data_IF_968582091365
#
_entry.id   IF_968582091365
#
_cell.length_a   1.000
_cell.length_b   1.000
_cell.length_c   1.000
_cell.angle_alpha   90.00
_cell.angle_beta   90.00
_cell.angle_gamma   90.00
#
_symmetry.space_group_name_H-M   'P 1'
#
loop_
_entity.id
_entity.type
_entity.pdbx_description
1 polymer ?
#
# COMPACT_ATOMS: atom_id res chain seq x y z
N UNK A 1 1.17 21.08 -2.88
CA UNK A 1 0.15 20.44 -2.49
C UNK A 1 0.31 19.11 -3.07
N UNK A 2 -0.01 18.23 -2.87
CA UNK A 2 0.43 16.49 -3.60
C UNK A 2 -0.51 15.86 -4.27
N UNK A 3 -1.04 15.66 -4.79
CA UNK A 3 -2.22 15.20 -6.09
C UNK A 3 -2.21 13.81 -5.59
N UNK A 4 -3.42 13.30 -5.56
CA UNK A 4 -3.58 11.74 -5.54
C UNK A 4 -2.76 10.87 -5.69
N UNK A 5 -2.23 10.75 -7.19
CA UNK A 5 -1.14 10.36 -8.13
C UNK A 5 0.35 10.19 -7.48
N UNK A 6 0.58 11.57 -6.71
CA UNK A 6 2.08 11.86 -6.63
C UNK A 6 1.62 11.05 -4.94
N UNK A 7 0.68 11.03 -4.29
CA UNK A 7 1.21 10.21 -3.20
C UNK A 7 1.29 8.72 -3.28
N UNK A 8 0.43 8.67 -4.39
CA UNK A 8 0.77 6.77 -4.48
C UNK A 8 2.04 6.66 -5.37
N UNK A 9 2.70 7.36 -6.11
CA UNK A 9 3.56 7.01 -6.33
C UNK A 9 4.95 7.64 -4.68
N UNK A 10 4.66 7.53 -3.81
CA UNK A 10 5.67 7.94 -2.52
C UNK A 10 5.62 6.46 -2.21
N UNK A 11 3.95 6.47 -2.38
CA UNK A 11 3.47 4.74 -1.49
C UNK A 11 4.41 3.68 -2.01
N UNK A 12 4.49 3.32 -3.25
CA UNK A 12 5.18 2.88 -4.40
C UNK A 12 6.81 2.61 -4.24
N UNK A 13 7.33 3.67 -4.21
CA UNK A 13 8.46 3.78 -3.68
C UNK A 13 8.97 3.39 -2.25
N UNK A 14 8.04 3.23 -1.02
CA UNK A 14 8.51 3.06 0.33
C UNK A 14 7.96 1.13 0.22
N UNK A 15 7.03 0.87 -0.79
CA UNK A 15 7.31 -0.51 -0.95
C UNK A 15 8.18 -1.30 -1.56
N UNK A 16 8.72 -0.49 -2.67
CA UNK A 16 10.20 -1.11 -3.48
C UNK A 16 10.73 -1.29 -2.23
N UNK A 17 10.94 -0.35 -1.72
CA UNK A 17 12.31 -0.43 -0.51
C UNK A 17 12.11 -0.98 0.57
N UNK A 18 11.12 -1.64 0.54
CA UNK A 18 10.71 -2.65 2.13
C UNK A 18 10.45 -4.28 1.25
N UNK A 19 10.73 -4.14 0.10
CA UNK A 19 10.90 -5.38 -0.96
C UNK A 19 9.09 -5.94 -1.08
N UNK A 20 8.34 -5.02 -0.71
CA UNK A 20 6.99 -5.25 -1.28
C UNK A 20 6.03 -4.86 -2.56
N UNK A 21 6.28 -6.28 -3.30
CA UNK A 21 5.55 -6.12 -4.45
C UNK A 21 4.13 -5.29 -4.45
N UNK A 22 3.94 -4.87 -5.12
CA UNK A 22 2.49 -4.16 -5.25
C UNK A 22 1.96 -4.59 -7.17
N UNK A 23 0.83 -5.53 -6.86
CA UNK A 23 -0.10 -5.82 -8.49
C UNK A 23 -1.10 -4.82 -8.23
N UNK A 24 -1.60 -5.16 -9.68
CA UNK A 24 -2.94 -4.06 -9.73
C UNK A 24 -3.47 -5.51 -10.78
N UNK A 25 -4.90 -5.77 -10.82
CA UNK A 25 -5.41 -6.78 -11.38
C UNK A 25 -7.06 -6.28 -11.15
N UNK A 26 -8.01 -6.83 -11.92
CA UNK A 26 -9.31 -6.86 -12.32
C UNK A 26 -9.41 -8.02 -11.37
N UNK A 27 -10.01 -7.82 -10.14
CA UNK A 27 -10.32 -8.99 -9.25
C UNK A 27 -12.04 -9.30 -9.15
N UNK A 28 -12.91 -8.66 -10.06
CA UNK A 28 -13.99 -9.05 -10.36
C UNK A 28 -13.93 -9.81 -11.29
N UNK A 29 -12.92 -10.47 -12.43
CA UNK A 29 -12.98 -11.38 -12.95
C UNK A 29 -12.39 -12.95 -12.90
N UNK A 30 -11.89 -12.79 -11.21
CA UNK A 30 -11.65 -13.75 -10.38
C UNK A 30 -12.61 -14.83 -10.65
N UNK A 31 -12.36 -16.20 -10.70
CA UNK A 31 -13.13 -17.36 -10.45
C UNK A 31 -13.77 -17.41 -8.74
N UNK A 32 -12.65 -16.80 -8.20
CA UNK A 32 -12.40 -17.07 -6.88
C UNK A 32 -12.81 -15.23 -6.46
N UNK A 33 -13.81 -15.30 -5.47
CA UNK A 33 -13.65 -13.69 -4.75
C UNK A 33 -12.23 -13.44 -4.18
N UNK A 34 -11.59 -12.30 -4.44
CA UNK A 34 -10.16 -11.95 -4.14
C UNK A 34 -10.37 -10.42 -3.97
N UNK A 35 -9.88 -10.13 -2.73
CA UNK A 35 -10.23 -8.60 -2.17
C UNK A 35 -8.86 -8.31 -2.22
N UNK A 36 -8.53 -6.89 -2.22
CA UNK A 36 -7.70 -6.13 -1.81
C UNK A 36 -7.00 -6.10 -0.76
N UNK A 37 -5.42 -6.36 -0.87
CA UNK A 37 -4.97 -6.29 0.63
C UNK A 37 -3.27 -6.97 0.57
N UNK A 38 -3.09 -6.91 1.80
CA UNK A 38 -1.94 -7.77 1.80
C UNK A 38 -2.03 -8.94 1.65
N UNK A 39 -1.21 -9.61 1.48
CA UNK A 39 -0.91 -11.14 1.50
C UNK A 39 0.65 -11.59 0.98
N UNK A 40 1.19 -12.73 1.94
CA UNK A 40 2.33 -13.35 1.69
C UNK A 40 2.58 -14.29 1.02
N UNK A 41 3.10 -14.57 -0.04
CA UNK A 41 3.47 -15.62 -0.99
C UNK A 41 4.81 -16.39 -1.04
N UNK A 42 4.83 -17.34 -0.62
CA UNK A 42 6.24 -18.04 -0.92
C UNK A 42 7.39 -17.09 0.05
N UNK A 43 6.69 -16.93 0.75
CA UNK A 43 7.68 -15.78 1.78
C UNK A 43 8.02 -13.79 1.32
N UNK A 44 6.94 -13.84 0.07
CA UNK A 44 7.21 -12.41 -0.39
C UNK A 44 6.23 -12.02 0.02
N UNK A 45 6.09 -10.90 0.12
CA UNK A 45 4.63 -9.58 0.50
C UNK A 45 4.40 -9.06 -0.44
N UNK A 46 3.23 -9.07 -0.61
CA UNK A 46 2.45 -8.48 -1.97
C UNK A 46 1.50 -7.92 -1.49
N UNK A 47 1.34 -6.75 -2.28
CA UNK A 47 -0.21 -5.85 -2.09
C UNK A 47 -0.59 -6.30 -3.23
N UNK A 48 -1.92 -6.37 -2.93
CA UNK A 48 -2.60 -6.65 -4.33
C UNK A 48 -4.04 -5.69 -4.26
N UNK A 49 -3.90 -4.77 -5.47
CA UNK A 49 -5.50 -4.08 -5.96
C UNK A 49 -5.65 -4.00 -6.65
N UNK A 50 -7.20 -3.77 -6.30
CA UNK A 50 -8.04 -3.71 -7.58
C UNK A 50 -8.17 -2.43 -8.63
N UNK A 51 -7.93 -3.27 -9.78
CA UNK A 51 -7.99 -1.50 -10.87
C UNK A 51 -8.85 -1.48 -11.20
N UNK A 52 -10.23 -1.89 -10.51
CA UNK A 52 -11.54 -0.96 -10.60
C UNK A 52 -11.73 -0.30 -9.60
N UNK A 53 -10.89 0.10 -8.51
CA UNK A 53 -11.15 0.99 -7.00
C UNK A 53 -10.46 2.48 -7.56
N UNK A 54 -10.60 3.01 -7.24
CA UNK A 54 -10.38 4.53 -6.73
C UNK A 54 -8.97 4.66 -6.58
N UNK A 55 -8.32 5.48 -7.08
CA UNK A 55 -7.05 6.02 -6.16
C UNK A 55 -6.74 6.15 -5.05
N UNK A 56 -8.17 6.57 -4.40
CA UNK A 56 -8.18 6.81 -3.12
C UNK A 56 -8.08 5.99 -2.05
N UNK A 57 -8.69 4.64 -2.86
CA UNK A 57 -9.38 3.69 -2.11
C UNK A 57 -7.63 2.82 -2.09
N UNK A 58 -6.54 2.81 -3.40
CA UNK A 58 -5.68 1.94 -3.70
C UNK A 58 -4.31 2.36 -2.66
N UNK A 59 -5.00 4.02 -2.96
CA UNK A 59 -4.08 4.39 -1.30
C UNK A 59 -4.22 4.07 -0.33
N UNK A 60 -5.18 3.82 0.55
CA UNK A 60 -5.70 3.53 1.51
C UNK A 60 -5.13 2.10 1.60
N UNK A 61 -5.02 1.36 0.87
CA UNK A 61 -5.12 -0.01 1.04
C UNK A 61 -3.25 -0.30 1.28
N UNK A 62 -2.96 0.33 0.32
CA UNK A 62 -0.95 0.49 0.79
C UNK A 62 -1.02 1.14 2.28
N UNK A 63 -1.30 2.16 2.27
CA UNK A 63 -0.99 2.71 3.68
C UNK A 63 -1.25 1.75 5.28
N UNK A 64 -2.18 1.14 5.09
CA UNK A 64 -3.20 -0.23 6.20
C UNK A 64 -1.98 -0.85 6.34
N UNK A 65 -1.19 -1.45 4.90
CA UNK A 65 -0.80 -2.13 5.11
C UNK A 65 0.89 -2.12 5.55
N UNK A 66 1.65 -0.81 5.14
CA UNK A 66 2.32 -0.51 5.86
C UNK A 66 2.84 0.50 7.05
N UNK A 67 1.32 0.26 8.00
CA UNK A 67 1.24 0.56 8.98
C UNK A 67 1.95 -0.53 9.84
N UNK A 68 2.01 -1.48 9.15
CA UNK A 68 2.75 -3.16 10.05
C UNK A 68 3.99 -3.54 9.53
N UNK A 69 4.92 -2.46 9.18
CA UNK A 69 5.85 -2.41 8.87
C UNK A 69 6.85 -1.60 9.37
N UNK A 70 8.75 -2.18 9.73
CA UNK A 70 9.20 -0.95 10.19
C UNK A 70 9.81 0.47 9.32
N UNK A 71 9.48 0.92 9.57
CA UNK A 71 9.48 2.43 8.79
C UNK A 71 10.84 3.08 9.17
N UNK A 72 11.26 2.84 10.48
CA UNK A 72 12.55 3.54 11.00
C UNK A 72 13.93 3.59 10.33
N UNK A 73 14.08 2.84 9.80
CA UNK A 73 15.73 2.68 8.73
C UNK A 73 15.60 2.67 7.38
N UNK A 74 14.49 3.66 7.01
CA UNK A 74 14.00 4.06 5.54
C UNK A 74 13.91 5.72 5.63
N UNK A 75 14.25 5.77 4.31
CA UNK A 75 13.54 7.11 3.77
C UNK A 75 11.73 7.06 3.03
N UNK A 76 10.90 7.75 4.32
CA UNK A 76 9.61 7.68 3.63
C UNK A 76 9.16 9.39 3.88
N UNK A 77 8.35 9.44 2.99
CA UNK A 77 7.62 11.14 2.61
C UNK A 77 7.15 11.49 4.13
N UNK A 78 7.17 12.44 4.47
CA UNK A 78 6.52 13.17 5.84
C UNK A 78 5.33 12.76 5.51
N UNK A 79 4.21 13.45 4.77
CA UNK A 79 2.99 12.89 5.01
C UNK A 79 2.55 11.70 5.64
N UNK A 80 3.54 10.27 4.81
CA UNK A 80 3.32 9.18 5.19
C UNK A 80 3.49 8.76 6.43
N UNK A 81 4.77 9.51 7.13
CA UNK A 81 5.22 9.79 7.85
C UNK A 81 4.17 9.83 9.47
N UNK A 82 3.74 10.93 8.60
CA UNK A 82 2.56 11.98 9.79
C UNK A 82 1.50 10.55 9.75
N UNK A 83 1.04 10.46 8.85
CA UNK A 83 0.07 9.17 8.77
C UNK A 83 -0.35 8.48 9.56
N UNK A 84 0.60 7.45 9.61
CA UNK A 84 0.96 6.20 10.38
C UNK A 84 1.38 6.40 11.76
N UNK A 85 1.68 7.63 12.35
CA UNK A 85 1.92 7.86 13.01
C UNK A 85 0.58 8.09 14.19
N UNK A 86 -0.43 9.30 13.29
CA UNK A 86 -1.36 9.78 14.40
C UNK A 86 -2.18 8.22 14.11
N UNK A 87 -2.54 7.19 13.26
CA UNK A 87 -3.14 6.17 13.36
C UNK A 87 -2.64 5.51 14.61
N UNK A 88 -1.48 4.87 15.28
CA UNK A 88 -0.49 4.63 16.01
C UNK A 88 -1.06 5.35 17.11
N UNK A 89 -1.39 6.59 17.39
CA UNK A 89 -1.52 7.30 18.47
C UNK A 89 -2.75 7.18 19.44
N UNK A 90 -3.46 5.56 19.43
CA UNK A 90 -4.73 5.76 19.97
C UNK A 90 -4.20 4.75 20.88
#
# INVERSE_FOLDING_TARGET
MQDLKSKIEDLKMVAEKLAIEIQIANLNDQEFQIQSGYCKINGKDLILLDKNSSLQEQSEVILQTLKNFDLENIYVASWIREFINQESDK
#
